data_IF_498740370097
#
_entry.id   IF_498740370097
#
_cell.length_a   1.000
_cell.length_b   1.000
_cell.length_c   1.000
_cell.angle_alpha   90.00
_cell.angle_beta   90.00
_cell.angle_gamma   90.00
#
_symmetry.space_group_name_H-M   'P 1'
#
loop_
_entity.id
_entity.type
_entity.pdbx_description
1 polymer ?
#
# COMPACT_ATOMS: atom_id res chain seq x y z
N UNK A 1 36.40 -50.40 40.04
CA UNK A 1 34.66 -49.31 39.91
C UNK A 1 35.54 -48.35 38.80
N UNK A 2 35.21 -48.48 37.79
CA UNK A 2 35.37 -48.22 36.11
C UNK A 2 34.82 -46.40 36.49
N UNK A 3 35.29 -45.31 36.42
CA UNK A 3 34.69 -44.21 35.98
C UNK A 3 34.51 -43.72 34.44
N UNK A 4 33.65 -44.43 33.80
CA UNK A 4 33.07 -43.68 32.90
C UNK A 4 33.04 -42.16 32.45
N UNK A 5 33.85 -41.53 32.17
CA UNK A 5 33.91 -40.24 31.74
C UNK A 5 32.86 -39.57 30.13
N UNK A 6 32.01 -39.50 30.05
CA UNK A 6 30.85 -39.11 29.25
C UNK A 6 31.39 -37.78 28.93
N UNK A 7 32.36 -37.87 27.64
CA UNK A 7 32.17 -36.39 27.13
C UNK A 7 31.46 -35.88 27.00
N UNK A 8 30.43 -34.86 26.98
CA UNK A 8 29.77 -33.98 26.09
C UNK A 8 29.81 -33.21 25.16
N UNK A 9 29.72 -33.58 23.42
CA UNK A 9 30.10 -33.06 22.55
C UNK A 9 29.25 -32.17 22.66
N UNK A 10 28.90 -31.05 22.84
CA UNK A 10 28.05 -30.08 22.41
C UNK A 10 28.86 -29.15 21.80
N UNK A 11 28.75 -29.65 20.37
CA UNK A 11 29.44 -28.95 19.37
C UNK A 11 28.36 -27.92 18.66
N UNK A 12 27.75 -26.93 19.09
CA UNK A 12 26.85 -25.84 18.63
C UNK A 12 27.89 -25.17 17.70
N UNK A 13 27.89 -25.61 16.29
CA UNK A 13 28.24 -24.63 15.00
C UNK A 13 27.55 -23.48 15.22
N UNK A 14 28.29 -22.52 15.89
CA UNK A 14 28.20 -21.19 15.20
C UNK A 14 27.61 -21.06 14.06
N UNK A 15 26.71 -20.87 14.02
CA UNK A 15 26.37 -19.95 12.76
C UNK A 15 26.70 -18.71 12.48
N UNK A 16 28.03 -18.38 11.38
CA UNK A 16 28.40 -17.36 11.18
C UNK A 16 27.55 -16.24 11.42
N UNK A 17 27.30 -15.40 12.08
CA UNK A 17 26.37 -14.01 12.05
C UNK A 17 27.07 -13.74 10.55
N UNK A 18 25.84 -13.90 9.61
CA UNK A 18 25.65 -13.14 8.38
C UNK A 18 26.47 -11.53 8.70
N UNK A 19 27.23 -10.95 7.99
CA UNK A 19 27.13 -9.09 8.06
C UNK A 19 26.10 -9.14 7.20
N UNK A 20 25.01 -8.35 8.48
CA UNK A 20 24.46 -7.84 7.16
C UNK A 20 24.10 -6.84 6.30
N UNK A 21 23.26 -7.11 5.06
CA UNK A 21 23.65 -6.91 3.40
C UNK A 21 23.58 -5.28 3.99
N UNK A 22 24.74 -4.88 3.37
CA UNK A 22 25.00 -3.11 3.26
C UNK A 22 24.46 -2.72 2.49
N UNK A 23 23.03 -2.04 3.19
CA UNK A 23 22.29 -0.90 1.90
C UNK A 23 23.66 0.13 1.30
N UNK A 24 22.77 0.45 0.14
CA UNK A 24 23.43 1.55 -1.01
C UNK A 24 22.86 2.90 -0.71
N UNK A 25 23.28 4.37 -0.69
CA UNK A 25 22.58 5.01 0.02
C UNK A 25 21.20 5.55 -0.31
N UNK A 26 20.74 5.05 -1.48
CA UNK A 26 19.33 4.90 -1.73
C UNK A 26 18.69 4.20 -0.62
N UNK A 27 19.20 2.84 -0.48
CA UNK A 27 18.32 1.56 0.48
C UNK A 27 18.36 2.31 1.58
N UNK A 28 19.32 3.14 2.17
CA UNK A 28 19.63 3.42 3.31
C UNK A 28 18.26 4.83 3.82
N UNK A 29 18.09 5.71 2.57
CA UNK A 29 17.46 7.27 2.67
C UNK A 29 15.29 6.02 2.43
N UNK A 30 15.63 5.11 1.76
CA UNK A 30 14.38 4.74 1.36
C UNK A 30 13.56 3.92 2.64
N UNK A 31 14.67 3.34 3.41
CA UNK A 31 14.46 2.48 4.74
C UNK A 31 13.72 3.81 5.37
N UNK A 32 14.93 4.79 5.71
CA UNK A 32 14.24 5.71 6.65
C UNK A 32 12.95 6.70 6.68
N UNK A 33 12.73 6.47 4.54
CA UNK A 33 11.03 6.81 3.99
C UNK A 33 10.09 6.13 4.62
N UNK A 34 10.64 4.38 4.41
CA UNK A 34 9.53 3.76 5.13
C UNK A 34 9.12 4.08 6.72
N UNK A 35 9.96 4.39 7.04
CA UNK A 35 9.69 4.91 8.97
C UNK A 35 8.45 5.95 9.02
N UNK A 36 8.61 6.57 8.13
CA UNK A 36 7.69 8.00 8.21
C UNK A 36 5.96 7.64 7.60
N UNK A 37 5.73 6.28 6.56
CA UNK A 37 4.71 5.92 6.42
C UNK A 37 3.42 5.76 7.26
N UNK A 38 3.80 4.69 8.09
CA UNK A 38 3.03 4.90 9.06
C UNK A 38 2.29 5.50 10.21
N UNK A 39 3.38 6.69 10.78
CA UNK A 39 2.77 7.75 10.87
C UNK A 39 1.93 8.96 9.90
N UNK A 40 2.05 8.36 8.75
CA UNK A 40 0.99 9.31 7.56
C UNK A 40 -0.44 8.33 7.47
N UNK A 41 -0.02 7.13 7.17
CA UNK A 41 -1.48 6.22 7.48
C UNK A 41 -1.82 6.66 7.99
N UNK A 42 -1.57 6.58 9.66
CA UNK A 42 -2.37 6.72 10.92
C UNK A 42 -2.97 8.03 10.74
N UNK A 43 -2.92 9.29 10.43
CA UNK A 43 -3.16 10.54 10.30
C UNK A 43 -4.30 11.14 9.40
N UNK A 44 -3.90 10.23 8.18
CA UNK A 44 -4.85 10.37 6.83
C UNK A 44 -6.47 9.47 7.43
N UNK A 45 -5.98 8.89 8.09
CA UNK A 45 -6.97 7.74 8.53
C UNK A 45 -8.04 8.38 9.71
N UNK A 46 -7.18 9.16 10.55
CA UNK A 46 -7.97 10.14 11.94
C UNK A 46 -8.73 10.74 11.27
N UNK A 47 -8.26 11.30 9.88
CA UNK A 47 -8.92 12.35 9.17
C UNK A 47 -10.10 11.75 8.55
N UNK A 48 -10.01 10.25 7.90
CA UNK A 48 -11.07 9.63 6.89
C UNK A 48 -12.42 9.53 7.64
N UNK A 49 -13.58 10.12 7.29
CA UNK A 49 -14.45 10.56 8.17
C UNK A 49 -15.52 11.69 8.52
N UNK A 50 -14.21 12.61 8.62
CA UNK A 50 -15.04 14.02 8.86
C UNK A 50 -15.33 14.92 7.95
N UNK A 51 -16.39 15.11 7.74
CA UNK A 51 -17.53 15.35 7.02
C UNK A 51 -17.86 17.12 6.66
N UNK A 52 -17.18 18.20 7.75
CA UNK A 52 -16.76 19.45 7.60
C UNK A 52 -18.04 19.84 7.92
N UNK A 53 -18.91 19.90 8.49
CA UNK A 53 -20.13 20.45 8.70
C UNK A 53 -20.04 21.35 10.27
N UNK A 54 -19.51 21.14 10.93
CA UNK A 54 -18.69 21.47 12.35
C UNK A 54 -17.93 22.12 12.38
N UNK A 55 -17.16 23.14 12.67
CA UNK A 55 -15.88 23.83 13.13
C UNK A 55 -15.60 23.33 14.46
N UNK A 56 -14.76 22.09 14.50
CA UNK A 56 -14.15 21.56 15.48
C UNK A 56 -12.77 21.88 16.21
N UNK A 57 -12.06 22.80 16.79
CA UNK A 57 -11.02 22.88 17.04
C UNK A 57 -9.90 22.01 17.16
N UNK A 58 -10.27 20.64 17.48
CA UNK A 58 -9.78 19.35 17.34
C UNK A 58 -9.45 19.00 15.97
N UNK A 59 -10.34 19.21 15.14
CA UNK A 59 -10.28 18.51 14.10
C UNK A 59 -9.05 19.58 13.06
N UNK A 60 -8.74 20.46 13.64
CA UNK A 60 -7.48 21.65 13.15
C UNK A 60 -6.78 20.66 13.50
N UNK A 61 -6.28 20.01 14.52
CA UNK A 61 -5.04 19.95 15.16
C UNK A 61 -4.72 18.38 14.38
N UNK A 62 -5.92 17.68 14.19
CA UNK A 62 -5.68 16.23 12.88
C UNK A 62 -5.40 16.74 11.62
N UNK A 63 -5.73 17.82 11.21
CA UNK A 63 -5.30 18.56 10.12
C UNK A 63 -4.08 18.90 9.87
N UNK A 64 -3.30 19.65 10.96
CA UNK A 64 -2.32 19.84 11.36
C UNK A 64 -1.19 18.61 10.94
N UNK A 65 -1.58 17.57 12.05
CA UNK A 65 -0.92 16.43 12.04
C UNK A 65 -0.91 15.89 10.63
N UNK A 66 -2.07 16.13 9.86
CA UNK A 66 -1.56 15.24 8.52
C UNK A 66 -0.64 15.58 7.59
N UNK A 67 -0.77 17.36 7.51
CA UNK A 67 -0.28 17.70 6.50
C UNK A 67 1.53 17.56 6.98
N UNK A 68 1.37 17.74 8.19
CA UNK A 68 3.27 17.46 8.73
C UNK A 68 3.17 16.49 8.35
N UNK A 69 2.76 15.43 8.85
CA UNK A 69 2.89 13.71 8.20
C UNK A 69 3.12 13.70 6.52
N UNK A 70 2.37 14.25 5.90
CA UNK A 70 2.78 14.45 4.50
C UNK A 70 4.07 14.96 4.38
N UNK A 71 4.20 15.96 4.75
CA UNK A 71 4.93 17.29 4.26
C UNK A 71 6.47 16.38 4.94
N UNK A 72 6.57 15.10 6.01
CA UNK A 72 7.98 14.74 6.22
C UNK A 72 8.24 13.45 5.12
N UNK A 73 6.68 13.11 4.84
CA UNK A 73 7.02 11.98 3.79
C UNK A 73 7.25 12.22 2.58
N UNK A 74 7.16 13.27 1.86
CA UNK A 74 7.41 13.83 0.84
C UNK A 74 8.70 14.47 0.51
N UNK A 75 9.39 14.94 2.01
CA UNK A 75 10.49 15.43 2.32
C UNK A 75 11.39 14.17 2.13
N UNK A 76 11.12 12.41 2.42
CA UNK A 76 12.48 11.86 2.55
C UNK A 76 12.02 11.33 1.49
N UNK A 77 10.88 11.59 1.08
CA UNK A 77 11.43 10.72 -0.89
C UNK A 77 11.78 11.33 -1.68
N UNK A 78 12.10 12.89 -1.60
CA UNK A 78 12.88 13.74 -2.48
C UNK A 78 14.37 13.12 -2.21
N UNK A 79 14.63 13.24 -0.96
CA UNK A 79 15.68 12.86 -0.46
C UNK A 79 16.69 11.18 -0.80
N UNK A 80 15.55 10.42 -0.85
CA UNK A 80 15.31 9.33 -1.91
C UNK A 80 15.82 9.31 -3.52
N UNK A 81 15.35 10.28 -3.97
CA UNK A 81 15.39 10.48 -5.60
C UNK A 81 16.67 11.43 -5.48
N UNK A 82 17.21 12.26 -4.80
CA UNK A 82 18.06 12.74 -5.17
C UNK A 82 19.52 11.93 -4.82
N UNK A 83 19.35 10.93 -3.61
CA UNK A 83 20.45 9.72 -3.81
C UNK A 83 21.41 9.21 -5.09
N UNK A 84 22.64 9.43 -4.94
CA UNK A 84 22.87 8.45 -6.08
C UNK A 84 22.61 7.03 -6.52
N UNK A 85 22.86 6.90 -7.60
CA UNK A 85 22.58 5.53 -8.26
C UNK A 85 24.05 4.34 -8.34
N UNK A 86 24.03 3.43 -7.07
CA UNK A 86 25.49 2.93 -6.73
C UNK A 86 25.05 1.15 -7.22
N UNK A 87 23.69 0.53 -7.38
CA UNK A 87 23.63 -0.80 -7.57
C UNK A 87 22.54 -1.23 -8.26
N UNK A 88 21.94 -1.72 -8.60
CA UNK A 88 20.72 -2.40 -9.43
C UNK A 88 19.70 -2.09 -9.07
N UNK A 89 19.70 -2.15 -8.41
CA UNK A 89 18.26 -2.42 -6.97
C UNK A 89 17.96 -1.01 -6.97
N UNK A 90 18.98 -0.35 -6.74
CA UNK A 90 18.22 0.98 -6.79
C UNK A 90 17.12 1.76 -7.35
N UNK A 91 17.55 1.19 -8.80
CA UNK A 91 16.31 1.99 -9.83
C UNK A 91 15.26 1.69 -9.35
N UNK A 92 14.91 0.05 -8.95
CA UNK A 92 13.65 -0.34 -8.32
C UNK A 92 13.02 0.96 -7.43
N UNK A 93 13.84 0.75 -6.15
CA UNK A 93 13.87 1.56 -5.13
C UNK A 93 13.01 3.18 -5.54
N UNK A 94 14.07 4.03 -6.64
CA UNK A 94 13.60 5.14 -6.72
C UNK A 94 12.22 5.04 -7.77
N UNK A 95 12.10 4.14 -8.90
CA UNK A 95 10.70 3.59 -9.19
C UNK A 95 9.87 3.79 -8.50
N UNK A 96 10.17 3.19 -6.81
CA UNK A 96 8.62 3.30 -6.05
C UNK A 96 8.54 4.46 -5.47
N UNK A 97 9.55 5.39 -4.89
CA UNK A 97 9.47 6.48 -4.57
C UNK A 97 8.55 7.14 -5.58
N UNK A 98 8.94 7.42 -6.85
CA UNK A 98 8.26 8.11 -7.66
C UNK A 98 6.64 8.17 -7.54
N UNK A 99 6.38 6.78 -7.90
CA UNK A 99 5.03 5.92 -7.32
C UNK A 99 3.99 7.28 -6.09
N UNK A 100 5.16 6.80 -5.26
CA UNK A 100 4.66 7.17 -3.67
C UNK A 100 4.31 8.80 -4.27
N UNK A 101 5.48 9.50 -4.31
CA UNK A 101 5.53 10.88 -4.82
C UNK A 101 3.72 11.43 -6.02
N UNK A 102 4.04 10.52 -6.71
CA UNK A 102 2.81 11.30 -7.67
C UNK A 102 1.60 10.31 -6.95
N UNK A 103 1.35 9.09 -6.28
CA UNK A 103 -0.17 9.21 -5.24
C UNK A 103 -0.32 10.57 -4.41
N UNK A 104 0.48 10.65 -3.59
CA UNK A 104 0.91 11.79 -2.41
C UNK A 104 0.16 13.13 -2.84
N UNK A 105 0.65 13.43 -4.27
CA UNK A 105 0.21 14.89 -4.84
C UNK A 105 -0.58 15.33 -5.72
N UNK A 106 -1.56 13.71 -6.25
CA UNK A 106 -2.25 13.38 -7.06
C UNK A 106 -3.09 13.94 -6.75
N UNK A 107 -4.40 15.47 -7.61
CA UNK A 107 -5.72 15.83 -6.99
C UNK A 107 -6.64 14.85 -7.82
N UNK A 108 -6.00 14.20 -8.77
CA UNK A 108 -6.68 13.36 -9.60
C UNK A 108 -7.03 12.07 -9.09
N UNK A 109 -8.59 11.66 -8.72
CA UNK A 109 -9.00 10.08 -8.20
C UNK A 109 -8.73 9.18 -9.21
N UNK A 110 -8.90 9.50 -10.31
CA UNK A 110 -8.53 8.57 -11.57
C UNK A 110 -7.04 7.95 -11.72
N UNK A 111 -6.50 9.36 -11.43
CA UNK A 111 -4.91 9.02 -11.90
C UNK A 111 -4.51 7.73 -10.49
N UNK A 112 -5.11 8.43 -9.30
CA UNK A 112 -4.79 7.29 -8.05
C UNK A 112 -4.88 5.78 -8.37
N UNK A 113 -6.28 5.54 -8.83
CA UNK A 113 -7.09 4.72 -9.07
C UNK A 113 -6.00 3.80 -10.46
N UNK A 114 -5.67 4.74 -11.40
CA UNK A 114 -4.90 3.71 -12.45
C UNK A 114 -3.31 3.45 -12.01
N UNK A 115 -2.54 4.02 -10.63
CA UNK A 115 -1.48 4.32 -10.30
C UNK A 115 -2.11 2.72 -9.45
N UNK A 116 -2.93 2.54 -8.48
CA UNK A 116 -3.35 1.05 -7.40
C UNK A 116 -3.27 0.45 -8.87
N UNK A 117 -4.05 0.32 -9.67
CA UNK A 117 -4.11 -0.51 -10.60
C UNK A 117 -2.85 -1.50 -11.40
N UNK A 118 -1.86 -0.36 -11.92
CA UNK A 118 -0.66 -0.59 -12.53
C UNK A 118 0.12 -1.44 -11.01
N UNK A 119 0.11 -0.95 -10.02
CA UNK A 119 1.11 -0.86 -8.78
C UNK A 119 0.37 -3.06 -8.78
N UNK A 120 -0.52 -3.35 -8.51
CA UNK A 120 -1.02 -4.49 -8.38
C UNK A 120 -0.93 -5.37 -9.69
N UNK A 121 -1.31 -5.03 -10.79
CA UNK A 121 -1.14 -6.01 -11.82
C UNK A 121 0.40 -6.54 -12.57
N UNK A 122 1.36 -5.25 -11.39
CA UNK A 122 2.80 -5.12 -12.04
C UNK A 122 3.60 -5.34 -11.16
N UNK A 123 3.14 -6.00 -9.80
CA UNK A 123 3.80 -6.10 -8.89
C UNK A 123 5.22 -7.14 -9.02
N UNK A 124 5.33 -7.62 -10.09
CA UNK A 124 6.83 -8.67 -10.09
C UNK A 124 7.41 -7.92 -11.08
N UNK A 125 7.27 -6.75 -11.49
CA UNK A 125 8.22 -5.68 -12.22
C UNK A 125 9.55 -5.05 -10.52
N UNK A 126 8.32 -5.18 -9.86
CA UNK A 126 9.62 -4.32 -8.21
C UNK A 126 10.22 -5.70 -7.54
N UNK A 127 10.92 -6.35 -8.44
CA UNK A 127 11.56 -7.27 -7.55
C UNK A 127 13.21 -7.18 -8.16
N UNK A 128 13.86 -7.00 -7.51
CA UNK A 128 14.92 -7.63 -7.85
C UNK A 128 15.44 -9.01 -7.95
N UNK A 129 16.20 -9.22 -8.94
CA UNK A 129 16.46 -10.73 -9.87
C UNK A 129 17.58 -11.48 -8.90
N UNK A 130 18.91 -10.10 -8.50
CA UNK A 130 20.00 -11.11 -7.83
C UNK A 130 19.57 -12.15 -6.25
N UNK A 131 19.50 -12.78 -5.83
CA UNK A 131 19.58 -13.82 -4.74
C UNK A 131 20.64 -13.59 -3.51
N UNK A 132 21.02 -12.86 -3.57
CA UNK A 132 22.40 -12.67 -2.40
C UNK A 132 21.14 -11.68 -1.16
N UNK A 133 22.14 -11.43 -0.41
CA UNK A 133 21.53 -10.85 0.87
C UNK A 133 20.97 -9.21 0.72
N UNK A 134 21.94 -8.57 -0.39
CA UNK A 134 21.55 -7.13 -0.80
C UNK A 134 20.66 -7.22 -1.71
N UNK A 135 19.69 -8.07 -2.58
CA UNK A 135 18.84 -8.41 -3.13
C UNK A 135 18.06 -8.45 -2.30
N UNK A 136 17.42 -9.69 -1.67
CA UNK A 136 16.80 -9.71 -0.55
C UNK A 136 16.48 -8.45 0.12
N UNK A 137 17.42 -8.17 0.56
CA UNK A 137 17.50 -6.65 1.24
C UNK A 137 16.64 -5.34 0.71
N UNK A 138 17.07 -5.05 -0.69
CA UNK A 138 16.02 -4.61 -1.68
C UNK A 138 14.03 -5.05 -1.89
N UNK A 139 14.39 -5.86 -2.09
CA UNK A 139 12.94 -6.89 -1.71
C UNK A 139 12.19 -6.78 -0.83
N UNK A 140 12.83 -6.67 0.51
CA UNK A 140 12.28 -6.29 1.96
C UNK A 140 11.46 -5.05 1.57
N UNK A 141 12.39 -3.78 1.64
CA UNK A 141 11.96 -2.67 1.12
C UNK A 141 11.18 -2.23 0.41
N UNK A 142 10.99 -3.05 -0.66
CA UNK A 142 9.75 -2.95 -2.25
C UNK A 142 8.48 -3.57 -1.24
N UNK A 143 8.70 -4.97 -1.08
CA UNK A 143 7.60 -5.36 -0.78
C UNK A 143 6.69 -4.48 0.46
N UNK A 144 7.62 -4.29 1.55
CA UNK A 144 7.19 -3.03 2.31
C UNK A 144 6.68 -1.73 2.12
N UNK A 145 7.34 -1.12 1.15
CA UNK A 145 6.65 -0.22 0.33
C UNK A 145 5.56 -0.14 0.22
N UNK A 146 5.48 -1.43 -1.21
CA UNK A 146 4.13 -1.57 -1.72
C UNK A 146 2.85 -1.93 -1.08
N UNK A 147 2.99 -2.91 0.17
CA UNK A 147 2.07 -3.01 0.53
C UNK A 147 1.38 -1.56 1.79
N UNK A 148 2.33 -1.14 2.02
CA UNK A 148 1.89 0.44 2.69
C UNK A 148 1.05 1.87 1.72
N UNK A 149 1.95 1.76 0.54
CA UNK A 149 1.18 2.45 -0.31
C UNK A 149 -0.09 1.76 -0.87
N UNK A 150 -0.76 1.03 -1.18
CA UNK A 150 -1.71 0.18 -0.86
C UNK A 150 -2.96 0.50 0.18
N UNK A 151 -2.29 0.42 1.04
CA UNK A 151 -3.32 0.86 2.60
C UNK A 151 -3.23 2.47 2.65
N UNK A 152 -2.35 2.87 1.91
CA UNK A 152 -2.11 4.58 2.10
C UNK A 152 -3.33 4.92 0.49
N UNK A 153 -3.61 4.39 -0.44
CA UNK A 153 -4.64 5.07 -1.63
C UNK A 153 -5.86 4.50 -1.19
N UNK A 154 -5.59 3.37 -0.18
CA UNK A 154 -7.75 2.88 0.32
C UNK A 154 -7.93 3.45 1.04
N UNK A 155 -7.44 4.80 1.91
CA UNK A 155 -7.74 5.16 3.14
C UNK A 155 -8.13 6.89 2.14
N UNK A 156 -7.05 7.30 1.08
CA UNK A 156 -7.53 8.70 0.97
C UNK A 156 -8.43 8.16 -0.57
N UNK A 157 -9.04 7.50 -0.98
CA UNK A 157 -9.93 6.79 -2.17
C UNK A 157 -11.11 6.08 -1.30
N UNK A 158 -10.85 6.44 -0.12
CA UNK A 158 -12.81 6.57 0.40
C UNK A 158 -13.44 7.55 -0.09
N UNK A 159 -15.07 7.03 -0.63
CA UNK A 159 -15.78 8.18 -0.84
C UNK A 159 -16.08 8.86 0.53
N UNK A 160 -15.92 10.10 0.69
CA UNK A 160 -16.98 10.71 1.85
C UNK A 160 -18.44 10.05 2.20
N UNK A 161 -18.85 10.82 3.70
CA UNK A 161 -19.99 9.79 3.71
C UNK A 161 -21.33 10.66 2.69
N UNK A 162 -21.04 11.62 2.06
CA UNK A 162 -21.86 12.60 1.15
C UNK A 162 -22.14 11.34 -0.31
N UNK A 163 -21.32 10.65 -0.66
CA UNK A 163 -21.79 9.53 -2.01
C UNK A 163 -22.72 8.18 -1.41
N UNK A 164 -22.06 7.73 -0.18
CA UNK A 164 -23.20 6.87 0.60
C UNK A 164 -24.93 7.06 0.42
N UNK A 165 -25.16 8.59 0.63
CA UNK A 165 -26.12 8.80 0.29
C UNK A 165 -27.10 8.86 -1.15
N UNK A 166 -26.30 9.07 -2.33
CA UNK A 166 -26.66 8.83 -3.51
C UNK A 166 -27.05 7.57 -3.86
N UNK A 167 -26.95 6.26 -3.28
CA UNK A 167 -27.94 5.50 -3.73
C UNK A 167 -28.97 5.11 -3.38
N UNK A 168 -30.02 4.81 -3.63
CA UNK A 168 -31.49 4.58 -3.85
C UNK A 168 -32.38 5.39 -3.23
N UNK A 169 -32.70 6.60 -4.38
CA UNK A 169 -33.93 7.37 -4.33
C UNK A 169 -34.23 7.53 -5.56
N UNK A 170 -34.38 6.50 -6.52
CA UNK A 170 -34.59 6.29 -8.02
C UNK A 170 -35.27 5.14 -8.24
N UNK A 171 -35.96 4.50 -7.56
CA UNK A 171 -37.02 3.46 -8.16
C UNK A 171 -38.00 3.95 -8.05
N UNK A 172 -39.21 4.93 -9.27
CA UNK A 172 -39.90 5.24 -8.95
C UNK A 172 -40.73 4.18 -10.10
N UNK A 173 -41.38 3.09 -8.32
CA UNK A 173 -42.05 2.28 -8.88
C UNK A 173 -43.79 2.46 -8.51
N UNK A 174 -44.02 2.96 -9.66
CA UNK A 174 -45.42 2.99 -9.47
C UNK A 174 -46.24 1.97 -9.45
N UNK A 175 -47.06 1.74 -8.65
CA UNK A 175 -47.75 0.32 -8.31
C UNK A 175 -49.23 0.20 -9.37
N UNK A 176 -48.69 0.04 -10.37
CA UNK A 176 -50.20 -0.70 -11.13
C UNK A 176 -49.82 -0.89 -12.56
N UNK A 177 -49.41 -2.28 -13.03
CA UNK A 177 -50.10 -2.94 -13.93
C UNK A 177 -49.24 -4.47 -13.99
N UNK A 178 -50.42 -5.23 -13.78
CA UNK A 178 -49.84 -6.64 -13.65
C UNK A 178 -49.33 -7.06 -14.88
N UNK A 179 -48.06 -8.03 -14.59
CA UNK A 179 -47.66 -8.90 -15.63
C UNK A 179 -48.12 -9.98 -16.41
N UNK A 180 -48.49 -9.48 -17.46
CA UNK A 180 -49.19 -11.08 -18.28
C UNK A 180 -47.86 -11.29 -19.46
N UNK A 181 -47.27 -12.03 -19.62
CA UNK A 181 -46.90 -13.17 -20.16
C UNK A 181 -45.73 -13.87 -19.69
N UNK A 182 -45.88 -15.00 -19.02
CA UNK A 182 -45.24 -16.48 -18.58
C UNK A 182 -45.66 -17.08 -20.06
N UNK A 183 -44.75 -17.80 -21.00
CA UNK A 183 -44.85 -18.92 -22.07
C UNK A 183 -45.70 -20.01 -21.67
N UNK A 184 -45.85 -20.69 -22.65
CA UNK A 184 -46.70 -21.73 -22.82
C UNK A 184 -45.97 -22.45 -24.13
N UNK A 185 -44.64 -22.91 -24.40
CA UNK A 185 -44.95 -23.55 -25.85
C UNK A 185 -45.15 -25.15 -25.47
N UNK A 186 -46.25 -25.12 -25.88
CA UNK A 186 -46.50 -26.70 -26.07
C UNK A 186 -47.05 -27.19 -27.66
N UNK A 187 -46.43 -27.95 -28.28
CA UNK A 187 -46.32 -28.60 -29.70
C UNK A 187 -47.39 -28.95 -30.16
N UNK A 188 -47.97 -28.85 -31.65
CA UNK A 188 -48.73 -29.61 -31.95
C UNK A 188 -48.44 -30.97 -32.45
N UNK A 189 -48.61 -31.92 -32.55
CA UNK A 189 -48.56 -32.89 -33.28
C UNK A 189 -49.16 -33.00 -34.94
N UNK A 190 -47.80 -33.77 -35.44
CA UNK A 190 -48.85 -34.13 -36.63
C UNK A 190 -49.36 -34.95 -37.45
N UNK A 191 -50.77 -35.41 -37.35
CA UNK A 191 -51.43 -35.84 -38.33
C UNK A 191 -52.92 -35.65 -38.01
#
# INVERSE_FOLDING_TARGET
>A
MEMITMADNSNTTKFPRSEGAKLSPIGSAFSGFLGTTWPLIRAERDLSGFCGLGWDPAVDAWIRDAERAHDVTLGTLKEVIAKPVSQEGDSLLRMAARIWIRVMQSGDPAEVADLYHFIVAKQHLFRAERRDAVGNAVNRLLEGSLMRLQIYIKIISRPGPDEDWAVVSGTDISPDEPNASIAEAELEPIS
#
